data_IF_559901389786
#
_entry.id   IF_559901389786
#
_cell.length_a   1.000
_cell.length_b   1.000
_cell.length_c   1.000
_cell.angle_alpha   90.00
_cell.angle_beta   90.00
_cell.angle_gamma   90.00
#
_symmetry.space_group_name_H-M   'P 1'
#
loop_
_entity.id
_entity.type
_entity.pdbx_description
1 polymer ?
#
# COMPACT_ATOMS: atom_id res chain seq x y z
N UNK A 1 8.34 5.32 74.22
CA UNK A 1 9.11 4.91 72.87
C UNK A 1 8.69 3.87 71.97
N UNK A 2 7.64 4.40 70.98
CA UNK A 2 7.01 3.53 69.77
C UNK A 2 7.66 3.73 68.60
N UNK A 3 8.28 3.04 68.21
CA UNK A 3 8.78 3.40 66.50
C UNK A 3 7.99 2.86 65.76
N UNK A 4 7.79 3.98 64.94
CA UNK A 4 6.80 4.50 64.02
C UNK A 4 7.98 2.89 62.58
N UNK A 5 7.28 2.65 61.79
CA UNK A 5 7.46 1.99 61.09
C UNK A 5 7.47 2.65 59.70
N UNK A 6 8.63 3.09 58.83
CA UNK A 6 8.07 3.55 57.99
C UNK A 6 7.86 3.08 56.58
N UNK A 7 6.95 3.65 55.52
CA UNK A 7 6.60 2.84 54.45
C UNK A 7 6.85 3.17 53.53
N UNK A 8 7.76 1.76 53.17
CA UNK A 8 8.62 1.50 51.96
C UNK A 8 7.35 1.78 50.55
N UNK A 9 7.21 3.20 49.66
CA UNK A 9 6.92 2.71 48.52
C UNK A 9 7.60 2.21 47.71
N UNK A 10 7.11 0.50 47.20
CA UNK A 10 8.17 -0.11 46.33
C UNK A 10 7.60 0.27 45.17
N UNK A 11 8.86 1.06 44.23
CA UNK A 11 8.84 1.41 42.77
C UNK A 11 8.51 0.21 42.06
N UNK A 12 7.74 -0.31 41.03
CA UNK A 12 6.98 -1.44 40.36
C UNK A 12 8.62 -1.57 40.19
N UNK A 13 8.61 -3.76 40.14
CA UNK A 13 10.05 -4.05 39.80
C UNK A 13 10.27 -4.00 38.22
N UNK A 14 11.43 -4.00 37.77
CA UNK A 14 11.95 -3.78 36.64
C UNK A 14 11.22 -4.96 35.54
N UNK A 15 11.24 -6.16 36.49
CA UNK A 15 10.99 -7.39 35.51
C UNK A 15 9.48 -7.05 34.94
N UNK A 16 8.58 -6.86 36.33
CA UNK A 16 7.52 -6.04 35.83
C UNK A 16 7.28 -5.07 34.84
N UNK A 17 7.72 -4.44 34.65
CA UNK A 17 7.59 -3.18 33.69
C UNK A 17 8.17 -3.27 32.19
N UNK A 18 9.28 -4.91 32.11
CA UNK A 18 9.50 -5.47 31.05
C UNK A 18 8.51 -6.40 30.29
N UNK A 19 8.02 -7.28 31.33
CA UNK A 19 7.32 -7.89 30.74
C UNK A 19 5.71 -7.16 30.09
N UNK A 20 5.15 -6.06 30.68
CA UNK A 20 4.10 -5.25 30.49
C UNK A 20 4.62 -5.16 29.34
N UNK A 21 5.93 -4.53 28.83
CA UNK A 21 6.31 -4.11 27.92
C UNK A 21 6.30 -4.92 26.57
N UNK A 22 6.62 -5.91 27.02
CA UNK A 22 6.66 -7.48 25.83
C UNK A 22 5.21 -7.52 25.40
N UNK A 23 3.82 -7.35 27.02
CA UNK A 23 2.66 -7.25 26.46
C UNK A 23 2.41 -6.66 25.02
N UNK A 24 2.60 -4.96 25.85
CA UNK A 24 2.25 -4.35 24.83
C UNK A 24 2.49 -4.32 23.58
N UNK A 25 3.64 -4.46 22.86
CA UNK A 25 4.37 -4.62 21.95
C UNK A 25 3.83 -6.28 21.18
N UNK A 26 3.35 -6.90 22.13
CA UNK A 26 2.19 -8.37 21.12
C UNK A 26 0.96 -7.74 20.99
N UNK A 27 0.49 -6.81 20.91
CA UNK A 27 -0.60 -6.40 20.99
C UNK A 27 -0.52 -5.88 19.61
N UNK A 28 -1.51 -6.17 18.72
CA UNK A 28 -2.13 -5.78 17.47
C UNK A 28 -2.36 -4.43 17.86
N UNK A 29 -1.84 -3.34 16.88
CA UNK A 29 -2.38 -2.29 16.87
C UNK A 29 -4.41 -2.00 16.38
N UNK A 30 -4.89 -1.10 16.61
CA UNK A 30 -6.47 -1.24 16.84
C UNK A 30 -6.86 -0.42 15.30
N UNK A 31 -5.78 0.48 15.01
CA UNK A 31 -6.09 0.92 13.20
C UNK A 31 -5.70 0.08 12.43
N UNK A 32 -5.37 -1.25 12.58
CA UNK A 32 -4.30 -2.35 11.23
C UNK A 32 -5.79 -2.94 10.80
N UNK A 33 -5.72 -2.58 9.48
CA UNK A 33 -6.67 -2.94 8.65
C UNK A 33 -8.11 -1.82 8.69
N UNK A 34 -8.44 -0.92 9.07
CA UNK A 34 -9.40 -0.06 9.23
C UNK A 34 -9.03 0.91 8.41
N UNK A 35 -7.79 1.43 8.14
CA UNK A 35 -7.17 2.25 7.63
C UNK A 35 -7.78 1.97 5.57
N UNK A 36 -7.47 0.88 5.30
CA UNK A 36 -7.48 0.16 3.99
C UNK A 36 -9.40 0.02 3.82
N UNK A 37 -9.61 -0.45 4.93
CA UNK A 37 -11.30 -1.02 5.05
C UNK A 37 -12.04 0.38 5.19
N UNK A 38 -11.69 1.57 5.26
CA UNK A 38 -12.18 2.64 4.87
C UNK A 38 -12.51 3.42 3.69
N UNK A 39 -10.85 3.28 3.34
CA UNK A 39 -9.98 3.05 1.98
C UNK A 39 -10.90 2.77 1.00
N UNK A 40 -11.55 1.46 1.22
CA UNK A 40 -12.33 0.68 -0.35
C UNK A 40 -13.20 1.20 -0.89
N UNK A 41 -14.56 1.75 -0.37
CA UNK A 41 -15.56 2.69 -0.64
C UNK A 41 -14.85 3.95 -1.27
N UNK A 42 -13.96 4.56 -0.77
CA UNK A 42 -13.05 5.95 -1.54
C UNK A 42 -12.75 5.61 -2.83
N UNK A 43 -12.13 4.39 -2.67
CA UNK A 43 -11.05 3.87 -4.08
C UNK A 43 -12.55 3.15 -4.93
N UNK A 44 -13.73 2.66 -4.34
CA UNK A 44 -14.71 1.94 -5.21
C UNK A 44 -15.39 3.76 -6.43
N UNK A 45 -15.71 4.31 -5.52
CA UNK A 45 -16.44 4.86 -5.78
C UNK A 45 -15.73 6.62 -6.93
N UNK A 46 -14.26 6.84 -6.47
CA UNK A 46 -13.67 7.77 -7.51
C UNK A 46 -12.77 6.77 -8.46
N UNK A 47 -12.61 5.63 -8.36
CA UNK A 47 -12.86 4.82 -9.49
C UNK A 47 -13.85 4.97 -10.51
N UNK A 48 -14.80 4.61 -10.05
CA UNK A 48 -15.96 4.22 -10.51
C UNK A 48 -16.56 5.70 -11.31
N UNK A 49 -16.34 6.98 -10.65
CA UNK A 49 -16.21 7.90 -11.73
C UNK A 49 -15.34 7.99 -12.81
N UNK A 50 -14.10 7.88 -12.63
CA UNK A 50 -12.93 8.21 -13.59
C UNK A 50 -13.19 7.17 -14.64
N UNK A 51 -13.47 6.09 -14.69
CA UNK A 51 -14.38 4.69 -15.13
C UNK A 51 -15.68 5.29 -16.16
N UNK A 52 -16.53 5.84 -15.34
CA UNK A 52 -18.18 7.01 -16.41
C UNK A 52 -17.24 7.50 -17.13
N UNK A 53 -16.66 8.59 -16.57
CA UNK A 53 -16.26 9.80 -17.50
C UNK A 53 -15.01 9.53 -18.30
N UNK A 54 -14.33 8.45 -18.51
CA UNK A 54 -13.33 8.43 -19.25
C UNK A 54 -14.00 8.85 -20.85
N UNK A 55 -13.18 8.93 -21.58
CA UNK A 55 -13.45 9.21 -22.93
C UNK A 55 -13.45 7.78 -24.08
N UNK A 56 -14.43 7.43 -24.52
CA UNK A 56 -14.06 6.21 -25.65
C UNK A 56 -14.04 4.63 -24.81
N UNK A 57 -14.02 3.43 -25.81
CA UNK A 57 -13.91 2.04 -25.14
C UNK A 57 -12.95 2.14 -24.35
N UNK A 58 -11.06 2.53 -24.82
CA UNK A 58 -10.35 2.11 -24.58
C UNK A 58 -10.07 2.63 -23.31
N UNK A 59 -9.93 3.34 -22.69
CA UNK A 59 -10.24 4.30 -21.57
C UNK A 59 -10.70 3.78 -20.31
N UNK A 60 -11.65 3.51 -21.04
CA UNK A 60 -13.33 2.89 -19.69
C UNK A 60 -12.25 1.82 -19.24
N UNK A 61 -12.10 0.97 -20.30
CA UNK A 61 -11.31 -0.23 -20.28
C UNK A 61 -10.27 -0.50 -18.80
N UNK A 62 -9.13 0.66 -19.45
CA UNK A 62 -7.92 0.90 -19.05
C UNK A 62 -8.25 1.25 -17.45
N UNK A 63 -9.20 2.11 -17.10
CA UNK A 63 -9.27 2.92 -15.89
C UNK A 63 -10.36 1.73 -14.92
N UNK A 64 -11.55 0.75 -15.46
CA UNK A 64 -11.70 -0.19 -14.74
C UNK A 64 -10.54 -1.38 -14.40
N UNK A 65 -9.77 -1.37 -15.08
CA UNK A 65 -8.19 -2.42 -14.35
C UNK A 65 -7.83 -1.78 -13.33
N UNK A 66 -7.86 -0.31 -13.19
CA UNK A 66 -7.01 0.55 -11.93
C UNK A 66 -8.13 0.48 -11.22
N UNK A 67 -9.66 0.13 -11.62
CA UNK A 67 -10.58 0.06 -10.16
C UNK A 67 -10.33 -1.07 -9.71
N UNK A 68 -10.30 -2.03 -10.72
CA UNK A 68 -10.58 -3.24 -10.02
C UNK A 68 -8.71 -3.61 -8.75
N UNK A 69 -8.24 -3.18 -9.77
CA UNK A 69 -6.68 -3.19 -8.63
C UNK A 69 -6.69 -2.25 -7.37
N UNK A 70 -7.14 -1.37 -7.40
CA UNK A 70 -7.19 -0.41 -6.03
C UNK A 70 -8.51 -1.46 -5.55
N UNK A 71 -9.43 -2.04 -5.65
CA UNK A 71 -10.36 -2.77 -4.77
C UNK A 71 -9.77 -3.89 -4.28
N UNK A 72 -9.44 -4.59 -5.20
CA UNK A 72 -8.51 -6.06 -4.63
C UNK A 72 -6.88 -5.50 -3.51
N UNK A 73 -6.86 -4.35 -3.87
CA UNK A 73 -5.67 -4.06 -2.69
C UNK A 73 -6.33 -3.58 -1.58
N UNK A 74 -6.79 -2.04 -1.43
CA UNK A 74 -7.92 -2.03 0.03
C UNK A 74 -8.66 -2.74 0.69
N UNK A 75 -9.91 -3.79 -0.39
CA UNK A 75 -10.76 -4.58 0.34
C UNK A 75 -10.16 -5.71 0.89
N UNK A 76 -9.04 -6.22 0.35
CA UNK A 76 -8.28 -7.68 0.39
C UNK A 76 -7.60 -7.03 1.99
N UNK A 77 -6.86 -6.21 1.63
CA UNK A 77 -5.86 -6.03 2.85
C UNK A 77 -7.26 -5.36 4.30
N UNK A 78 -8.16 -5.01 3.83
CA UNK A 78 -9.30 -4.31 5.13
C UNK A 78 -9.39 -5.77 5.82
N UNK A 79 -10.16 -6.59 4.55
CA UNK A 79 -10.78 -7.95 5.66
C UNK A 79 -9.81 -8.91 5.94
N UNK A 80 -8.49 -8.96 5.59
CA UNK A 80 -7.01 -9.91 5.82
C UNK A 80 -7.23 -9.25 7.27
N UNK A 81 -6.54 -7.82 7.47
CA UNK A 81 -6.60 -7.21 9.14
C UNK A 81 -7.58 -7.07 10.16
N UNK A 82 -8.63 -6.72 9.47
CA UNK A 82 -9.63 -6.64 10.45
C UNK A 82 -9.85 -8.10 10.89
N UNK A 83 -10.29 -9.56 9.92
CA UNK A 83 -10.50 -11.23 10.42
C UNK A 83 -9.19 -11.47 10.89
N UNK A 84 -7.81 -10.63 11.12
CA UNK A 84 -6.64 -11.78 11.90
C UNK A 84 -7.06 -12.02 13.17
N UNK A 85 -6.82 -13.20 13.75
CA UNK A 85 -7.33 -13.73 14.85
C UNK A 85 -8.84 -14.69 14.37
N UNK A 86 -9.52 -14.61 13.86
CA UNK A 86 -10.93 -15.00 13.69
C UNK A 86 -10.76 -16.28 12.77
N UNK A 87 -9.59 -15.82 11.46
CA UNK A 87 -9.91 -16.54 10.82
C UNK A 87 -9.00 -18.53 10.78
N UNK A 88 -9.22 -19.66 10.07
CA UNK A 88 -8.75 -20.82 9.98
C UNK A 88 -7.29 -20.42 10.06
N UNK A 89 -6.00 -20.76 10.59
CA UNK A 89 -4.53 -20.34 9.91
C UNK A 89 -4.15 -20.63 8.15
N UNK A 90 -4.90 -21.23 7.77
CA UNK A 90 -5.15 -21.83 6.23
C UNK A 90 -5.30 -20.28 5.13
N UNK A 91 -6.69 -19.90 5.92
CA UNK A 91 -7.51 -18.39 5.48
C UNK A 91 -6.45 -17.39 5.46
N UNK A 92 -6.11 -17.33 7.10
CA UNK A 92 -5.41 -16.13 7.29
C UNK A 92 -3.96 -16.08 6.30
N UNK A 93 -3.39 -17.01 6.06
CA UNK A 93 -2.12 -16.99 5.36
C UNK A 93 -2.19 -17.06 3.64
N UNK A 94 -3.36 -17.71 3.54
CA UNK A 94 -4.17 -16.96 2.24
C UNK A 94 -4.33 -15.92 1.60
N UNK A 95 -5.10 -15.26 2.87
CA UNK A 95 -5.85 -14.02 2.73
C UNK A 95 -4.09 -12.67 2.45
N UNK A 96 -3.35 -13.01 3.54
CA UNK A 96 -2.03 -12.67 3.69
C UNK A 96 -1.36 -12.65 2.27
N UNK A 97 -0.68 -13.41 1.46
CA UNK A 97 0.10 -13.86 0.60
C UNK A 97 -1.42 -13.02 -0.86
N UNK A 98 -2.31 -13.44 -0.78
CA UNK A 98 -3.59 -12.16 -1.93
C UNK A 98 -3.28 -10.71 -1.24
N UNK A 99 -2.84 -10.16 -0.24
CA UNK A 99 -2.10 -8.74 0.32
C UNK A 99 -1.36 -8.13 -0.42
N UNK A 100 -0.50 -9.06 0.09
CA UNK A 100 1.16 -8.52 -0.43
C UNK A 100 0.84 -8.64 -1.85
N UNK A 101 0.77 -9.88 -2.67
CA UNK A 101 0.34 -9.66 -4.09
C UNK A 101 -0.03 -8.62 -4.62
N UNK A 102 -1.47 -7.89 -4.11
CA UNK A 102 -1.85 -7.33 -4.45
C UNK A 102 -1.75 -5.60 -4.87
N UNK A 103 -0.28 -5.21 -4.04
CA UNK A 103 0.77 -4.39 -4.60
C UNK A 103 1.27 -4.20 -5.55
N UNK A 104 1.71 -5.08 -6.19
CA UNK A 104 1.75 -5.50 -7.66
C UNK A 104 0.84 -5.03 -8.72
N UNK A 105 -0.32 -5.21 -8.43
CA UNK A 105 -1.22 -5.70 -9.43
C UNK A 105 -2.03 -3.98 -9.30
N UNK A 106 -1.54 -3.27 -7.92
CA UNK A 106 -2.10 -1.92 -7.46
C UNK A 106 -1.03 -1.01 -8.43
N UNK A 107 0.13 -1.51 -8.67
CA UNK A 107 1.44 -0.64 -9.22
C UNK A 107 0.80 -0.81 -10.92
N UNK A 108 0.43 -1.90 -11.50
CA UNK A 108 0.40 -2.23 -12.74
C UNK A 108 -1.05 -1.36 -12.92
N UNK A 109 -1.92 -2.20 -12.55
CA UNK A 109 -3.00 -0.74 -12.54
C UNK A 109 -3.08 0.74 -12.37
N UNK A 110 -2.30 1.12 -11.57
CA UNK A 110 -2.06 2.78 -11.83
C UNK A 110 -1.23 3.12 -13.48
N UNK A 111 -0.36 2.12 -13.78
CA UNK A 111 0.00 2.71 -15.23
C UNK A 111 -0.71 2.40 -16.19
N UNK A 112 -2.05 1.48 -15.97
CA UNK A 112 -2.58 1.13 -17.17
C UNK A 112 -2.94 2.47 -17.41
N UNK A 113 -4.64 3.09 -16.82
CA UNK A 113 -4.72 4.53 -17.75
C UNK A 113 -3.91 5.35 -17.60
N UNK A 114 -3.36 5.86 -17.06
CA UNK A 114 -1.90 6.70 -17.12
C UNK A 114 -1.26 6.45 -18.87
N UNK A 115 -0.46 5.21 -18.87
CA UNK A 115 0.02 5.10 -20.17
C UNK A 115 -1.04 4.83 -21.83
N UNK A 116 -2.43 4.53 -21.16
CA UNK A 116 -3.29 4.54 -22.41
C UNK A 116 -3.63 6.01 -22.43
N UNK A 117 -3.11 7.10 -21.56
CA UNK A 117 -3.92 8.25 -21.54
C UNK A 117 -2.94 8.93 -22.26
N UNK A 118 -1.57 8.97 -21.81
CA UNK A 118 -0.49 9.64 -22.37
C UNK A 118 0.18 9.47 -23.33
N UNK A 119 0.49 8.53 -23.56
CA UNK A 119 1.62 7.87 -24.47
C UNK A 119 1.20 7.64 -25.32
N UNK A 120 1.97 7.43 -26.55
CA UNK A 120 1.86 6.99 -27.79
C UNK A 120 1.57 5.12 -27.80
N UNK A 121 0.90 4.57 -28.84
CA UNK A 121 0.43 2.95 -28.44
C UNK A 121 2.20 2.80 -28.87
N UNK A 122 2.83 2.20 -29.21
CA UNK A 122 4.22 1.63 -28.85
C UNK A 122 4.85 1.79 -27.55
N UNK A 123 4.94 3.32 -26.93
CA UNK A 123 5.46 2.88 -25.59
C UNK A 123 4.27 3.04 -24.52
N UNK A 124 2.88 3.07 -24.53
CA UNK A 124 2.54 2.56 -23.90
C UNK A 124 2.53 1.43 -24.03
N UNK A 125 2.36 0.22 -24.95
CA UNK A 125 2.76 -1.40 -24.59
C UNK A 125 4.05 -1.32 -24.27
N UNK A 126 5.28 -0.91 -24.19
CA UNK A 126 6.30 -1.46 -23.91
C UNK A 126 6.18 -1.01 -22.06
N UNK A 127 5.60 -0.08 -21.52
CA UNK A 127 5.69 0.47 -20.39
C UNK A 127 4.76 -0.71 -20.04
N UNK A 128 3.33 -0.97 -20.60
CA UNK A 128 2.62 -1.46 -19.77
C UNK A 128 3.27 -3.60 -19.88
N UNK A 129 3.26 -3.86 -21.02
CA UNK A 129 4.67 -4.43 -20.93
C UNK A 129 4.83 -5.18 -19.91
N UNK A 130 6.16 -4.00 -19.28
CA UNK A 130 7.29 -3.66 -18.69
C UNK A 130 6.45 -4.35 -17.00
N UNK A 131 5.36 -3.50 -16.76
CA UNK A 131 4.67 -3.15 -15.41
C UNK A 131 3.80 -4.48 -15.53
N UNK A 132 3.39 -5.39 -16.29
CA UNK A 132 2.47 -6.05 -15.95
C UNK A 132 3.52 -7.57 -15.75
N UNK A 133 4.40 -7.64 -16.35
CA UNK A 133 5.35 -8.43 -16.30
C UNK A 133 5.92 -8.62 -15.54
N UNK A 134 6.46 -7.53 -14.88
CA UNK A 134 6.75 -7.51 -13.20
C UNK A 134 5.86 -8.14 -12.20
N UNK A 135 4.66 -7.80 -12.31
CA UNK A 135 3.78 -7.19 -11.83
C UNK A 135 3.11 -9.32 -11.53
N UNK A 136 2.91 -9.42 -12.96
CA UNK A 136 3.19 -11.22 -12.76
C UNK A 136 3.64 -12.33 -11.80
N UNK A 137 5.51 -11.57 -12.24
CA UNK A 137 6.57 -12.68 -11.65
C UNK A 137 6.46 -11.68 -9.96
N UNK A 138 5.95 -10.66 -9.52
CA UNK A 138 5.67 -10.23 -8.16
C UNK A 138 5.00 -10.90 -7.43
N UNK A 139 3.58 -11.32 -8.27
CA UNK A 139 2.48 -11.45 -7.79
C UNK A 139 2.68 -13.29 -7.48
N UNK A 140 3.36 -14.17 -8.50
CA UNK A 140 3.66 -15.46 -8.82
C UNK A 140 4.82 -15.49 -7.01
N UNK A 141 5.29 -14.97 -7.42
CA UNK A 141 6.25 -14.85 -5.93
C UNK A 141 5.95 -14.88 -4.52
N UNK A 142 4.81 -14.02 -4.08
CA UNK A 142 4.33 -13.95 -3.15
C UNK A 142 3.37 -15.14 -2.72
N UNK A 143 2.82 -15.24 -3.98
CA UNK A 143 1.62 -16.80 -3.45
C UNK A 143 2.25 -17.96 -3.76
N UNK A 144 3.55 -18.28 -4.25
CA UNK A 144 3.98 -19.66 -4.42
C UNK A 144 5.25 -19.86 -3.50
N UNK A 145 6.15 -18.26 -3.27
CA UNK A 145 7.14 -18.33 -2.05
C UNK A 145 6.99 -17.63 -0.84
N UNK A 146 6.09 -18.41 0.23
CA UNK A 146 5.77 -17.68 1.27
C UNK A 146 6.96 -17.66 2.30
N UNK A 147 8.04 -18.01 2.33
CA UNK A 147 9.27 -17.33 2.74
C UNK A 147 10.34 -16.58 2.44
N UNK A 148 9.81 -16.01 1.71
CA UNK A 148 10.28 -14.76 0.61
C UNK A 148 11.13 -13.85 1.92
N UNK A 149 12.13 -13.83 1.84
CA UNK A 149 12.38 -12.47 2.60
C UNK A 149 11.52 -11.26 2.54
N UNK A 150 11.15 -10.72 3.84
CA UNK A 150 10.79 -9.07 3.76
C UNK A 150 11.37 -8.32 2.56
N UNK A 151 12.53 -8.39 2.88
CA UNK A 151 13.27 -6.85 2.49
C UNK A 151 13.27 -7.09 0.60
N UNK A 152 13.27 -8.24 -0.12
CA UNK A 152 13.34 -8.93 -1.25
C UNK A 152 11.93 -8.62 -1.81
N UNK A 153 10.95 -9.31 -1.22
CA UNK A 153 9.25 -8.27 -1.50
C UNK A 153 9.24 -7.34 -1.64
N UNK A 154 9.29 -6.85 -0.67
CA UNK A 154 9.82 -4.76 -0.94
C UNK A 154 10.71 -4.43 -1.96
N UNK A 155 12.00 -4.86 -2.10
CA UNK A 155 12.86 -4.21 -3.27
C UNK A 155 12.11 -4.46 -4.74
N UNK A 156 11.69 -6.09 -5.15
CA UNK A 156 10.97 -5.83 -6.20
C UNK A 156 9.88 -4.83 -6.30
N UNK A 157 9.16 -4.71 -5.43
CA UNK A 157 7.20 -3.42 -5.14
C UNK A 157 8.55 -2.11 -6.15
N UNK A 158 9.28 -1.91 -5.16
CA UNK A 158 9.62 -0.49 -5.10
C UNK A 158 10.66 -0.36 -6.37
N UNK A 159 11.00 -1.25 -6.94
CA UNK A 159 12.19 -1.20 -8.21
C UNK A 159 10.85 -0.85 -9.64
N UNK A 160 9.76 -2.19 -9.71
CA UNK A 160 8.33 -1.64 -10.33
C UNK A 160 7.81 -0.58 -9.94
N UNK A 161 7.58 -0.26 -9.46
CA UNK A 161 7.13 0.76 -8.71
C UNK A 161 8.01 2.24 -9.56
N UNK A 162 9.02 2.36 -9.62
CA UNK A 162 9.11 3.41 -10.25
C UNK A 162 10.18 3.53 -11.31
N UNK A 163 9.50 2.69 -12.64
CA UNK A 163 9.42 2.03 -13.49
C UNK A 163 9.29 3.70 -14.49
N UNK A 164 8.24 3.86 -13.98
CA UNK A 164 7.99 5.54 -14.55
C UNK A 164 8.83 6.59 -14.67
N UNK A 165 10.16 6.64 -13.47
CA UNK A 165 11.18 7.44 -14.45
C UNK A 165 11.58 7.34 -15.67
N UNK A 166 12.02 6.37 -16.16
CA UNK A 166 12.51 5.79 -16.93
C UNK A 166 11.83 6.75 -18.56
N UNK A 167 10.38 7.07 -18.52
CA UNK A 167 9.20 7.84 -19.04
C UNK A 167 8.99 8.89 -18.57
N UNK A 168 9.38 9.86 -17.32
CA UNK A 168 9.12 10.80 -17.18
C UNK A 168 9.28 11.92 -18.19
N UNK A 169 10.08 12.13 -19.22
CA UNK A 169 10.09 13.00 -19.93
C UNK A 169 8.95 13.25 -21.13
N UNK A 170 8.22 11.87 -21.29
CA UNK A 170 7.46 11.91 -21.89
C UNK A 170 5.36 11.71 -21.32
N UNK A 171 5.89 11.66 -19.94
CA UNK A 171 4.57 11.83 -19.37
C UNK A 171 4.16 13.77 -19.13
N UNK A 172 5.68 14.16 -18.92
CA UNK A 172 5.96 15.67 -18.86
C UNK A 172 5.29 16.34 -19.90
N UNK A 173 5.83 15.92 -20.83
CA UNK A 173 5.57 16.64 -22.33
C UNK A 173 3.89 16.37 -22.51
N UNK A 174 3.68 15.12 -22.46
CA UNK A 174 2.15 14.72 -22.98
C UNK A 174 1.38 15.31 -21.28
N UNK A 175 1.44 15.10 -20.15
CA UNK A 175 0.67 15.53 -19.49
C UNK A 175 1.00 16.96 -18.61
N UNK A 176 2.11 17.39 -18.57
CA UNK A 176 2.45 18.27 -17.99
C UNK A 176 3.01 18.30 -16.27
N UNK A 177 3.50 18.99 -16.25
CA UNK A 177 4.18 18.77 -14.67
C UNK A 177 3.52 18.63 -13.25
N UNK A 178 2.05 19.26 -13.17
CA UNK A 178 1.28 18.70 -12.16
C UNK A 178 1.03 17.18 -12.00
N UNK A 179 0.78 16.11 -13.36
CA UNK A 179 0.45 14.74 -13.28
C UNK A 179 2.22 14.24 -13.17
N UNK A 180 3.15 14.94 -13.30
CA UNK A 180 4.54 14.26 -12.96
C UNK A 180 4.83 14.38 -11.63
N UNK A 181 4.69 15.37 -10.83
CA UNK A 181 4.65 16.06 -9.58
C UNK A 181 4.05 14.72 -8.78
N UNK A 182 2.60 14.96 -9.23
CA UNK A 182 1.92 13.70 -8.41
C UNK A 182 2.08 12.28 -8.53
N UNK A 183 2.80 11.97 -9.73
CA UNK A 183 3.54 10.51 -9.79
C UNK A 183 4.74 10.90 -8.57
N UNK A 184 5.86 11.62 -8.96
CA UNK A 184 7.19 11.60 -7.59
C UNK A 184 6.67 11.77 -6.62
N UNK A 185 5.53 12.25 -6.02
CA UNK A 185 5.67 12.33 -4.54
C UNK A 185 4.13 11.19 -4.12
N UNK A 186 3.84 10.69 -5.45
CA UNK A 186 3.12 9.24 -4.43
C UNK A 186 4.09 8.10 -5.19
N UNK A 187 5.25 7.62 -5.81
CA UNK A 187 6.38 7.39 -5.60
C UNK A 187 7.12 7.05 -4.55
N UNK A 188 7.59 8.63 -4.00
CA UNK A 188 8.36 8.72 -2.82
C UNK A 188 7.60 8.64 -1.47
N UNK A 189 6.66 8.80 -1.45
CA UNK A 189 5.56 8.50 -0.49
C UNK A 189 5.08 7.08 -0.13
N UNK A 190 5.33 6.32 -1.41
CA UNK A 190 5.09 4.99 -1.05
C UNK A 190 6.51 4.08 -0.62
N UNK A 191 7.50 4.90 -1.46
CA UNK A 191 8.90 4.51 -0.80
C UNK A 191 9.34 4.72 0.77
N UNK A 192 8.99 5.50 1.15
CA UNK A 192 9.05 6.40 2.64
C UNK A 192 8.14 4.71 3.25
N UNK A 193 6.66 5.06 3.09
CA UNK A 193 6.00 3.97 3.49
C UNK A 193 6.75 2.48 3.76
N UNK A 194 7.35 1.93 2.45
CA UNK A 194 7.99 0.93 2.59
C UNK A 194 9.19 0.49 3.57
N UNK A 195 10.10 1.88 3.62
CA UNK A 195 11.31 1.89 4.04
C UNK A 195 10.76 1.83 5.88
N UNK A 196 9.79 2.08 6.32
CA UNK A 196 9.37 2.30 7.89
C UNK A 196 8.96 0.95 7.53
N UNK A 197 8.23 0.12 6.79
CA UNK A 197 7.63 -1.07 7.15
C UNK A 197 8.68 -2.35 7.29
N UNK A 198 10.26 -1.97 6.10
CA UNK A 198 10.94 -2.92 6.36
C UNK A 198 11.50 -2.89 7.45
N UNK A 199 12.28 -1.52 8.04
CA UNK A 199 12.57 -1.17 9.25
C UNK A 199 11.85 -1.54 10.48
N UNK A 200 10.49 -2.01 10.46
CA UNK A 200 9.39 -1.62 11.59
C UNK A 200 9.73 -1.06 12.51
N UNK A 201 9.97 0.22 12.26
CA UNK A 201 10.30 1.88 13.14
C UNK A 201 10.01 3.09 12.08
N UNK A 202 9.69 4.16 12.17
CA UNK A 202 8.73 3.92 13.97
C UNK A 202 7.57 3.57 14.41
N UNK A 203 7.37 3.06 16.02
CA UNK A 203 6.03 2.87 16.45
C UNK A 203 5.54 3.72 17.46
N UNK A 204 5.02 4.91 16.24
CA UNK A 204 4.38 6.07 17.72
C UNK A 204 3.39 5.55 18.69
N UNK A 205 2.92 4.92 18.59
CA UNK A 205 1.73 4.06 19.65
C UNK A 205 1.20 3.11 19.18
N UNK A 206 1.90 1.81 19.75
CA UNK A 206 1.70 0.54 19.95
C UNK A 206 0.70 0.37 19.78
N UNK A 207 0.02 0.63 20.56
CA UNK A 207 -1.47 -0.02 21.26
C UNK A 207 -2.43 0.50 19.57
N UNK A 208 -2.28 1.70 19.05
CA UNK A 208 -3.19 2.14 18.25
C UNK A 208 -2.73 2.18 16.99
N UNK A 209 -1.35 3.04 16.63
CA UNK A 209 -0.44 3.43 15.54
C UNK A 209 1.21 3.45 15.34
N UNK A 210 1.15 1.90 14.80
CA UNK A 210 2.67 1.32 14.48
C UNK A 210 2.73 1.76 12.99
N UNK A 211 4.00 1.33 12.91
CA UNK A 211 4.98 0.66 11.57
C UNK A 211 3.91 0.63 10.27
N UNK A 212 3.64 -0.33 11.03
CA UNK A 212 2.47 -0.79 9.69
C UNK A 212 1.31 -0.25 9.15
N UNK A 213 0.97 0.77 10.44
CA UNK A 213 -0.24 1.87 10.29
C UNK A 213 0.56 3.09 8.98
N UNK A 214 1.61 3.35 9.67
CA UNK A 214 2.19 4.34 8.75
C UNK A 214 2.37 3.93 6.82
N UNK A 215 2.73 2.43 6.91
CA UNK A 215 2.83 1.95 5.74
C UNK A 215 1.72 2.00 4.82
N UNK A 216 0.52 1.71 5.57
CA UNK A 216 -1.18 1.74 5.12
C UNK A 216 -1.37 3.22 4.57
N UNK A 217 -0.98 4.37 5.79
CA UNK A 217 -1.19 5.64 5.60
C UNK A 217 -0.49 6.36 4.22
N UNK A 218 0.78 5.93 4.52
CA UNK A 218 1.70 6.10 3.54
C UNK A 218 1.20 5.28 2.01
N UNK A 219 0.66 4.46 1.59
CA UNK A 219 0.11 3.20 0.45
C UNK A 219 -1.25 4.00 0.42
N UNK A 220 -1.94 4.93 1.07
CA UNK A 220 -3.19 5.20 0.50
C UNK A 220 -2.63 6.78 0.50
N UNK A 221 -1.80 7.27 0.62
CA UNK A 221 -1.50 8.61 0.27
C UNK A 221 -0.91 8.78 -1.10
N UNK A 222 -0.41 7.70 -1.58
CA UNK A 222 0.96 7.80 -2.49
C UNK A 222 -0.31 7.13 -3.61
N UNK A 223 -1.58 6.51 -3.45
CA UNK A 223 -2.26 5.91 -4.20
C UNK A 223 -3.38 7.72 -4.95
N UNK A 224 -3.69 8.36 -3.62
CA UNK A 224 -4.45 9.46 -3.42
C UNK A 224 -3.69 10.27 -4.73
N UNK A 225 -2.24 10.40 -4.33
CA UNK A 225 -1.93 11.21 -5.65
C UNK A 225 -2.15 10.52 -6.79
N UNK A 226 -1.87 9.22 -7.19
CA UNK A 226 -1.68 8.78 -8.24
C UNK A 226 -3.38 8.98 -9.13
N UNK A 227 -4.02 8.54 -7.98
CA UNK A 227 -5.60 8.79 -8.58
C UNK A 227 -5.77 9.82 -9.06
N UNK A 228 -5.71 11.39 -8.56
CA UNK A 228 -5.18 12.26 -9.17
C UNK A 228 -4.88 12.59 -10.49
N UNK A 229 -3.61 11.82 -10.28
CA UNK A 229 -2.68 12.32 -11.49
C UNK A 229 -3.26 11.36 -12.88
N UNK A 230 -4.24 10.55 -12.40
CA UNK A 230 -5.09 9.24 -13.54
C UNK A 230 -6.16 10.39 -13.69
N UNK A 231 -7.02 10.89 -12.68
CA UNK A 231 -8.15 11.96 -13.11
C UNK A 231 -7.70 13.11 -14.23
N UNK A 232 -6.50 13.58 -13.29
CA UNK A 232 -5.83 14.54 -15.03
C UNK A 232 -5.30 13.93 -16.33
N UNK A 233 -5.03 12.49 -16.31
CA UNK A 233 -4.76 12.52 -17.37
C UNK A 233 -5.52 12.02 -18.47
N UNK A 234 -6.88 11.28 -17.79
CA UNK A 234 -8.02 10.75 -18.54
C UNK A 234 -8.90 11.68 -19.16
N UNK A 235 -9.26 12.59 -18.19
CA UNK A 235 -10.32 13.93 -18.35
C UNK A 235 -10.03 14.99 -19.25
N UNK A 236 -8.51 15.07 -19.47
CA UNK A 236 -8.00 15.60 -20.35
C UNK A 236 -8.78 16.30 -21.48
#
# INVERSE_FOLDING_TARGET
MSPTSPSTSQAPSRSASMSAKGVIASVKPRLRGWIHAGTAPLALAACIVLTVLAPGAGLKWACAVYLTCSLLLFANSGVYHIGTGHWPAKVAATLRRIDHANIYLLIAGTYTPLSAALLPTRTATLVLGIVWAGAAIGTATNLLWMHAPRWFTTALYIILGWVAIWFLPQFWRAGGPAIVWLLVAGGVTYTLGAVVYARKTPDPSPRWFGFHEIFHVCTVAAWACQCVACFLAVLR
#
